data_IF_748869392599
#
_entry.id   IF_748869392599
#
_cell.length_a   1.000
_cell.length_b   1.000
_cell.length_c   1.000
_cell.angle_alpha   90.00
_cell.angle_beta   90.00
_cell.angle_gamma   90.00
#
_symmetry.space_group_name_H-M   'P 1'
#
loop_
_entity.id
_entity.type
_entity.pdbx_description
1 polymer ?
#
# COMPACT_ATOMS: atom_id res chain seq x y z
N UNK A 1 -20.64 1.97 -3.21
CA UNK A 1 -20.79 1.22 -1.72
C UNK A 1 -20.20 0.11 -1.88
N UNK A 2 -20.83 -0.89 -2.32
CA UNK A 2 -20.40 -2.70 -2.34
C UNK A 2 -19.01 -2.38 -2.92
N UNK A 3 -18.56 -1.82 -4.09
CA UNK A 3 -16.67 -1.88 -4.30
C UNK A 3 -16.18 -0.98 -3.32
N UNK A 4 -16.67 -0.04 -2.23
CA UNK A 4 -15.98 0.48 -1.19
C UNK A 4 -15.88 -0.76 0.24
N UNK A 5 -17.07 -1.33 0.44
CA UNK A 5 -16.85 -2.58 1.36
C UNK A 5 -16.07 -3.66 0.75
N UNK A 6 -16.32 -4.23 -0.70
CA UNK A 6 -15.11 -5.35 -0.94
C UNK A 6 -13.75 -4.22 -0.61
N UNK A 7 -13.30 -3.42 -1.37
CA UNK A 7 -12.00 -3.09 -1.09
C UNK A 7 -11.61 -2.90 0.45
N UNK A 8 -12.65 -2.54 1.37
CA UNK A 8 -12.15 -2.59 2.79
C UNK A 8 -12.08 -4.08 3.18
N UNK A 9 -13.10 -4.87 2.98
CA UNK A 9 -12.61 -6.63 3.20
C UNK A 9 -11.81 -7.28 2.41
N UNK A 10 -11.24 -6.81 1.00
CA UNK A 10 -9.75 -6.85 0.55
C UNK A 10 -8.57 -6.56 1.39
N UNK A 11 -8.33 -5.76 1.74
CA UNK A 11 -7.19 -5.08 2.42
C UNK A 11 -7.44 -5.56 3.89
N UNK A 12 -8.54 -5.58 4.95
CA UNK A 12 -8.52 -6.14 5.88
C UNK A 12 -7.83 -7.68 5.69
N UNK A 13 -8.06 -8.59 4.57
CA UNK A 13 -7.68 -9.97 4.82
C UNK A 13 -6.46 -9.96 4.50
N UNK A 14 -5.66 -8.77 3.40
CA UNK A 14 -4.65 -8.84 3.13
C UNK A 14 -3.48 -8.70 4.29
N UNK A 15 -4.18 -7.50 5.14
CA UNK A 15 -3.22 -7.29 6.03
C UNK A 15 -2.96 -8.99 6.91
N UNK A 16 -4.26 -9.88 6.82
CA UNK A 16 -3.72 -11.07 7.69
C UNK A 16 -2.96 -11.63 7.02
N UNK A 17 -2.69 -12.05 5.81
CA UNK A 17 -1.58 -12.63 5.13
C UNK A 17 -0.59 -11.96 4.59
N UNK A 18 -0.13 -10.82 5.60
CA UNK A 18 1.27 -9.89 5.36
C UNK A 18 2.23 -10.83 5.09
N UNK A 19 2.40 -12.05 5.91
CA UNK A 19 3.57 -12.59 5.77
C UNK A 19 3.94 -13.04 4.62
N UNK A 20 3.01 -13.38 3.53
CA UNK A 20 3.21 -14.00 2.20
C UNK A 20 3.93 -12.85 0.99
N UNK A 21 4.96 -13.32 0.29
CA UNK A 21 5.64 -12.33 -0.59
C UNK A 21 4.04 -11.38 -1.42
N UNK A 22 4.72 -10.20 -1.58
CA UNK A 22 3.69 -9.46 -1.61
C UNK A 22 3.18 -9.65 -3.39
N UNK A 23 4.18 -9.87 -4.35
CA UNK A 23 4.36 -10.30 -5.82
C UNK A 23 3.31 -11.59 -5.95
N UNK A 24 3.32 -12.48 -4.79
CA UNK A 24 2.46 -13.37 -5.27
C UNK A 24 0.62 -12.99 -4.97
N UNK A 25 0.41 -12.43 -3.58
CA UNK A 25 -0.92 -11.70 -3.20
C UNK A 25 -1.50 -11.08 -4.74
N UNK A 26 -0.68 -9.98 -5.24
CA UNK A 26 -1.33 -9.37 -6.70
C UNK A 26 -1.54 -10.91 -8.03
N UNK A 27 0.07 -11.06 -8.20
CA UNK A 27 -0.28 -12.43 -9.31
C UNK A 27 -1.40 -13.09 -9.03
N UNK A 28 -1.65 -13.40 -7.95
CA UNK A 28 -3.47 -14.49 -7.53
C UNK A 28 -4.37 -13.67 -7.36
N UNK A 29 -4.46 -12.08 -6.80
CA UNK A 29 -5.66 -11.34 -7.28
C UNK A 29 -5.75 -11.02 -8.66
N UNK A 30 -4.80 -10.89 -9.24
CA UNK A 30 -4.78 -10.44 -10.90
C UNK A 30 -5.09 -11.32 -11.58
N UNK A 31 -5.10 -12.99 -11.39
CA UNK A 31 -5.09 -13.84 -12.05
C UNK A 31 -6.73 -13.78 -11.79
N UNK A 32 -7.24 -14.05 -10.82
CA UNK A 32 -8.67 -14.25 -10.59
C UNK A 32 -9.31 -13.03 -11.22
N UNK A 33 -9.42 -11.86 -10.74
CA UNK A 33 -10.12 -10.48 -11.22
C UNK A 33 -10.46 -11.00 -12.40
N UNK A 34 -8.60 -10.74 -13.82
CA UNK A 34 -8.86 -11.11 -14.86
C UNK A 34 -9.31 -12.22 -15.78
N UNK A 35 -9.33 -13.29 -15.07
CA UNK A 35 -10.22 -14.76 -15.16
C UNK A 35 -11.63 -14.45 -15.47
N UNK A 36 -11.93 -13.84 -14.09
CA UNK A 36 -13.69 -13.71 -14.21
C UNK A 36 -13.87 -12.27 -14.68
N UNK A 37 -13.54 -11.37 -15.07
CA UNK A 37 -13.60 -10.13 -16.10
C UNK A 37 -14.14 -10.58 -17.35
N UNK A 38 -12.73 -11.58 -18.08
CA UNK A 38 -12.53 -12.02 -19.07
C UNK A 38 -14.18 -12.89 -19.52
N UNK A 39 -14.39 -13.55 -18.51
CA UNK A 39 -15.39 -14.13 -18.45
C UNK A 39 -16.47 -13.83 -18.66
N UNK A 40 -16.92 -13.22 -18.04
CA UNK A 40 -18.25 -12.07 -17.58
C UNK A 40 -18.23 -11.17 -19.25
N UNK A 41 -16.74 -11.10 -19.78
CA UNK A 41 -17.07 -10.45 -21.21
C UNK A 41 -17.16 -11.14 -22.25
N UNK A 42 -16.75 -12.43 -22.25
CA UNK A 42 -17.10 -13.47 -23.35
C UNK A 42 -18.64 -14.29 -23.22
N UNK A 43 -18.78 -14.05 -21.86
CA UNK A 43 -20.60 -14.41 -22.02
C UNK A 43 -21.67 -13.25 -22.51
N UNK A 44 -21.32 -11.84 -22.20
CA UNK A 44 -21.73 -10.78 -22.76
C UNK A 44 -21.75 -10.66 -24.00
N UNK A 45 -20.61 -10.82 -24.37
CA UNK A 45 -20.32 -10.84 -26.11
C UNK A 45 -20.48 -12.11 -26.75
N UNK A 46 -20.93 -13.29 -26.32
CA UNK A 46 -20.70 -14.18 -26.73
C UNK A 46 -19.89 -14.70 -27.53
N UNK A 47 -19.93 -16.26 -27.78
CA UNK A 47 -18.61 -16.79 -27.77
C UNK A 47 -18.19 -16.88 -29.33
N UNK A 48 -17.43 -16.28 -29.63
CA UNK A 48 -16.65 -15.98 -31.47
C UNK A 48 -17.07 -14.22 -31.57
N UNK A 49 -17.13 -13.50 -30.20
CA UNK A 49 -17.06 -11.82 -31.01
C UNK A 49 -15.52 -11.37 -31.33
N UNK A 50 -15.27 -11.11 -32.41
CA UNK A 50 -14.45 -10.68 -33.45
C UNK A 50 -13.79 -9.40 -32.78
N UNK A 51 -12.99 -9.36 -31.50
CA UNK A 51 -12.19 -8.26 -30.87
C UNK A 51 -11.39 -8.19 -31.87
N UNK A 52 -10.97 -7.09 -32.49
CA UNK A 52 -9.79 -6.72 -33.35
C UNK A 52 -8.86 -7.18 -32.42
N UNK A 53 -7.71 -7.25 -33.41
CA UNK A 53 -6.35 -7.42 -33.04
C UNK A 53 -5.65 -6.29 -32.53
N UNK A 54 -6.27 -4.74 -33.08
CA UNK A 54 -5.48 -3.39 -32.27
C UNK A 54 -6.36 -3.72 -30.87
N UNK A 55 -7.52 -4.02 -30.58
CA UNK A 55 -8.73 -3.57 -29.09
C UNK A 55 -8.05 -4.64 -28.18
N UNK A 56 -7.99 -5.28 -28.54
CA UNK A 56 -6.46 -6.59 -27.78
C UNK A 56 -5.67 -5.86 -27.16
N UNK A 57 -4.70 -5.27 -28.07
CA UNK A 57 -3.51 -5.04 -27.75
C UNK A 57 -3.54 -3.63 -27.34
N UNK A 58 -4.67 -2.96 -27.38
CA UNK A 58 -4.86 -1.87 -26.47
C UNK A 58 -5.29 -1.77 -25.19
N UNK A 59 -6.37 -2.82 -24.51
CA UNK A 59 -6.97 -3.22 -23.80
C UNK A 59 -5.31 -3.80 -22.36
N UNK A 60 -4.67 -4.94 -23.40
CA UNK A 60 -3.22 -5.61 -22.75
C UNK A 60 -2.56 -4.09 -22.24
N UNK A 61 -2.20 -3.27 -23.02
CA UNK A 61 -1.46 -2.05 -22.98
C UNK A 61 -2.00 -0.91 -22.07
N UNK A 62 -3.58 -0.77 -21.91
CA UNK A 62 -4.01 0.25 -20.70
C UNK A 62 -3.70 -0.80 -19.54
N UNK A 63 -3.79 -1.75 -19.35
CA UNK A 63 -3.71 -2.78 -18.16
C UNK A 63 -2.59 -2.95 -17.66
N UNK A 64 -1.51 -2.94 -18.50
CA UNK A 64 -0.15 -3.45 -18.16
C UNK A 64 0.50 -2.01 -17.43
N UNK A 65 0.05 -0.82 -18.12
CA UNK A 65 0.28 0.51 -17.27
C UNK A 65 -0.75 0.89 -16.48
N UNK A 66 -1.81 0.50 -16.37
CA UNK A 66 -2.74 1.10 -15.33
C UNK A 66 -2.49 0.33 -13.83
N UNK A 67 -2.50 -0.85 -13.91
CA UNK A 67 -2.32 -1.96 -13.38
C UNK A 67 -0.75 -2.45 -12.77
N UNK A 68 -0.52 -2.57 -14.07
CA UNK A 68 0.83 -3.67 -14.08
C UNK A 68 2.17 -2.51 -13.44
N UNK A 69 2.62 -1.55 -14.04
CA UNK A 69 3.27 -0.10 -13.91
C UNK A 69 2.71 0.37 -12.67
N UNK A 70 2.02 0.75 -12.33
CA UNK A 70 1.68 1.80 -11.15
C UNK A 70 1.62 0.77 -10.36
N UNK A 71 1.23 -0.58 -9.80
CA UNK A 71 1.53 -0.99 -8.68
C UNK A 71 3.42 -0.99 -8.30
N UNK A 72 3.95 -1.27 -9.53
CA UNK A 72 5.43 -1.82 -9.54
C UNK A 72 5.95 -0.56 -9.08
N UNK A 73 5.27 0.67 -9.62
CA UNK A 73 6.04 1.78 -8.93
C UNK A 73 5.49 2.35 -7.61
N UNK A 74 4.28 1.90 -7.22
CA UNK A 74 4.08 1.98 -5.95
C UNK A 74 4.76 1.38 -4.66
N UNK A 75 4.96 -0.06 -4.93
CA UNK A 75 5.86 -1.03 -4.26
C UNK A 75 6.48 -0.49 -4.31
N UNK A 76 7.76 -0.10 -5.16
CA UNK A 76 8.55 0.80 -5.27
C UNK A 76 9.00 1.91 -4.16
N UNK A 77 7.98 3.11 -4.07
CA UNK A 77 7.77 4.38 -3.85
C UNK A 77 7.49 4.01 -2.49
N UNK A 78 6.40 2.69 -2.07
CA UNK A 78 6.42 2.44 -0.54
C UNK A 78 7.41 2.36 0.21
N UNK A 79 8.50 1.30 -0.41
CA UNK A 79 9.85 0.83 0.09
C UNK A 79 10.56 2.09 0.42
N UNK A 80 10.73 3.20 -0.19
CA UNK A 80 11.79 4.40 -0.45
C UNK A 80 11.17 5.40 0.14
N UNK A 81 10.10 5.98 0.51
CA UNK A 81 9.07 6.60 0.67
C UNK A 81 8.77 6.54 2.29
N UNK A 82 8.08 4.98 2.86
CA UNK A 82 7.72 4.85 3.93
C UNK A 82 6.12 4.66 4.10
N UNK A 83 5.65 3.44 3.88
CA UNK A 83 4.41 3.53 4.58
C UNK A 83 3.51 5.02 4.49
N UNK A 84 3.55 5.68 5.61
CA UNK A 84 2.84 6.61 5.81
C UNK A 84 2.91 7.84 4.80
N UNK A 85 4.11 8.31 4.08
CA UNK A 85 4.30 9.39 3.16
C UNK A 85 3.30 8.45 2.02
N UNK A 86 3.53 7.44 1.77
CA UNK A 86 3.21 6.78 0.05
C UNK A 86 1.24 6.70 0.59
N UNK A 87 0.61 6.88 1.51
CA UNK A 87 -1.17 7.06 1.61
C UNK A 87 -1.15 8.83 1.48
N UNK A 88 -0.15 9.49 2.47
CA UNK A 88 -0.60 10.69 2.28
C UNK A 88 -0.20 10.85 0.49
N UNK A 89 0.66 10.44 -0.05
CA UNK A 89 0.60 10.53 -1.97
C UNK A 89 -0.99 9.95 -2.68
N UNK A 90 -1.31 8.67 -1.82
CA UNK A 90 -2.17 7.86 -2.53
C UNK A 90 -3.60 8.74 -2.07
N UNK A 91 -3.38 9.20 -1.39
CA UNK A 91 -5.28 10.14 -0.80
C UNK A 91 -5.15 11.52 -1.88
N UNK A 92 -4.63 11.81 -2.70
CA UNK A 92 -4.10 12.80 -3.71
C UNK A 92 -5.36 12.04 -5.10
N UNK A 93 -5.08 10.89 -5.05
CA UNK A 93 -5.81 10.02 -6.39
C UNK A 93 -7.07 10.32 -6.99
N UNK A 94 -7.66 10.60 -5.70
CA UNK A 94 -9.14 11.56 -6.21
C UNK A 94 -9.14 12.81 -6.58
N UNK A 95 -8.82 13.37 -6.44
CA UNK A 95 -8.85 14.89 -6.79
C UNK A 95 -7.48 14.78 -7.98
N UNK A 96 -6.49 13.71 -7.92
CA UNK A 96 -6.34 14.00 -9.76
C UNK A 96 -7.34 13.26 -10.63
N UNK A 97 -7.70 12.29 -10.36
CA UNK A 97 -8.92 11.93 -11.18
C UNK A 97 -10.03 13.02 -11.58
N UNK A 98 -10.27 13.57 -10.72
CA UNK A 98 -11.64 14.26 -10.73
C UNK A 98 -11.03 16.16 -12.07
N UNK A 99 -9.44 16.07 -11.86
CA UNK A 99 -9.54 17.17 -12.23
C UNK A 99 -9.17 16.24 -14.21
N UNK A 100 -8.91 14.96 -14.30
CA UNK A 100 -8.45 14.67 -15.31
C UNK A 100 -9.95 14.39 -16.27
N UNK A 101 -11.09 13.95 -15.46
CA UNK A 101 -12.07 14.03 -16.23
C UNK A 101 -12.83 15.30 -16.37
N UNK A 102 -13.01 16.53 -15.54
CA UNK A 102 -13.23 17.61 -15.86
C UNK A 102 -12.32 18.04 -16.95
N UNK A 103 -10.92 18.25 -17.25
CA UNK A 103 -10.12 18.85 -18.25
C UNK A 103 -10.00 17.89 -19.61
N UNK A 104 -9.71 16.65 -19.31
CA UNK A 104 -9.11 15.82 -20.58
C UNK A 104 -10.50 14.94 -21.00
N UNK A 105 -11.05 14.58 -19.87
CA UNK A 105 -12.69 13.98 -20.47
C UNK A 105 -13.58 14.17 -21.44
N UNK A 106 -13.78 15.97 -20.56
CA UNK A 106 -14.85 16.98 -20.99
C UNK A 106 -16.06 16.57 -20.12
N UNK A 107 -16.22 15.62 -19.26
CA UNK A 107 -16.93 15.48 -18.21
C UNK A 107 -17.75 16.97 -17.62
N UNK A 108 -18.90 17.06 -17.62
CA UNK A 108 -19.09 18.68 -16.34
C UNK A 108 -19.22 18.64 -15.49
N UNK A 109 -18.80 19.81 -14.84
CA UNK A 109 -18.55 19.83 -13.38
C UNK A 109 -19.61 20.29 -12.90
N UNK A 110 -20.26 19.02 -11.95
CA UNK A 110 -21.38 19.51 -11.16
C UNK A 110 -21.03 19.84 -9.45
N UNK A 111 -21.99 20.65 -9.15
CA UNK A 111 -22.18 21.52 -7.58
C UNK A 111 -21.80 19.86 -6.47
N UNK A 112 -22.73 19.17 -6.45
CA UNK A 112 -22.01 17.57 -6.24
C UNK A 112 -20.67 17.61 -5.54
N UNK A 113 -20.56 17.22 -6.89
CA UNK A 113 -18.84 16.59 -7.02
C UNK A 113 -18.00 17.72 -6.60
N UNK A 114 -18.10 19.04 -6.28
CA UNK A 114 -17.22 20.01 -5.50
C UNK A 114 -17.35 19.95 -4.62
N UNK A 115 -19.12 19.63 -3.75
CA UNK A 115 -19.27 19.62 -2.80
C UNK A 115 -18.43 18.00 -1.69
N UNK A 116 -18.62 17.43 -2.69
CA UNK A 116 -17.69 15.61 -2.41
C UNK A 116 -16.46 15.76 -2.23
N UNK A 117 -15.65 16.33 -3.42
CA UNK A 117 -13.99 16.51 -3.32
C UNK A 117 -13.44 17.74 -1.73
N UNK A 118 -14.34 18.98 -1.93
CA UNK A 118 -14.17 19.18 -0.25
C UNK A 118 -14.01 18.61 0.99
N UNK A 119 -14.93 17.80 1.04
CA UNK A 119 -15.37 17.27 2.40
C UNK A 119 -14.91 16.22 2.39
N UNK A 120 -14.14 15.22 0.82
CA UNK A 120 -13.18 14.39 0.96
C UNK A 120 -11.60 14.87 1.29
N UNK A 121 -11.68 16.51 0.57
CA UNK A 121 -9.90 17.07 1.16
C UNK A 121 -10.16 17.49 2.58
N UNK A 122 -11.11 17.87 3.31
CA UNK A 122 -11.12 18.03 4.61
C UNK A 122 -11.37 16.51 5.55
N UNK A 123 -11.45 15.36 4.92
CA UNK A 123 -11.28 13.93 5.41
C UNK A 123 -9.88 13.77 5.92
N UNK A 124 -8.91 14.25 4.29
CA UNK A 124 -7.70 14.12 4.46
C UNK A 124 -6.94 14.79 5.09
N UNK A 125 -7.51 16.16 5.39
CA UNK A 125 -6.51 16.83 6.17
C UNK A 125 -6.67 16.95 7.65
N UNK A 126 -7.57 16.44 8.08
CA UNK A 126 -8.35 15.78 9.12
C UNK A 126 -7.30 14.29 9.50
N UNK A 127 -6.90 13.69 8.84
CA UNK A 127 -6.35 12.51 9.21
C UNK A 127 -4.66 12.64 9.03
N UNK A 128 -4.14 13.46 8.11
CA UNK A 128 -2.70 14.25 8.45
C UNK A 128 -2.44 14.67 9.65
N UNK A 129 -3.64 15.69 10.28
CA UNK A 129 -3.50 16.36 11.14
C UNK A 129 -3.35 15.61 12.79
N UNK A 130 -4.28 14.53 12.62
CA UNK A 130 -4.31 13.07 13.35
C UNK A 130 -2.99 12.78 13.94
N UNK A 131 -2.10 13.32 15.11
CA UNK A 131 -1.21 12.56 15.62
C UNK A 131 -1.23 11.93 17.18
N UNK A 132 -1.34 10.64 16.88
CA UNK A 132 -1.30 10.00 18.15
C UNK A 132 0.08 9.43 18.66
N UNK A 133 0.31 9.84 19.78
CA UNK A 133 1.79 9.83 20.50
C UNK A 133 1.17 8.45 21.42
N UNK A 134 1.85 6.86 21.55
CA UNK A 134 1.36 6.28 22.31
C UNK A 134 2.17 5.88 23.16
N UNK A 135 2.07 5.40 24.49
CA UNK A 135 2.99 4.91 25.29
C UNK A 135 3.12 3.49 24.74
N UNK A 136 4.56 2.72 24.23
CA UNK A 136 4.77 1.14 23.61
C UNK A 136 5.40 0.66 24.56
N UNK A 137 4.91 -0.93 25.36
CA UNK A 137 5.85 -1.23 25.70
C UNK A 137 6.15 -2.79 24.77
N UNK A 138 7.76 -2.51 24.34
CA UNK A 138 8.23 -4.03 23.68
C UNK A 138 8.64 -4.82 24.40
N UNK A 139 8.10 -6.28 24.23
CA UNK A 139 8.14 -7.22 24.76
C UNK A 139 9.70 -7.41 24.69
N UNK A 140 10.46 -8.44 25.28
CA UNK A 140 12.12 -9.00 24.35
C UNK A 140 11.82 -9.30 23.34
N UNK A 141 12.54 -9.24 22.25
CA UNK A 141 12.39 -9.95 21.12
C UNK A 141 13.51 -10.20 20.54
N UNK A 142 14.03 -11.09 20.24
CA UNK A 142 15.24 -11.81 19.45
C UNK A 142 14.64 -12.03 17.67
N UNK A 143 15.63 -11.33 17.37
CA UNK A 143 15.58 -11.26 15.66
C UNK A 143 17.05 -10.89 15.02
N UNK A 144 17.09 -10.77 13.78
CA UNK A 144 17.98 -10.38 12.83
C UNK A 144 17.84 -9.47 11.55
N UNK A 145 18.91 -8.12 11.99
CA UNK A 145 18.59 -7.29 11.09
C UNK A 145 20.20 -6.67 11.13
N UNK A 146 20.27 -6.02 10.21
CA UNK A 146 21.47 -4.92 9.93
C UNK A 146 21.70 -4.23 10.79
N UNK A 147 22.71 -3.56 11.52
CA UNK A 147 22.74 -2.74 12.64
C UNK A 147 24.22 -2.22 12.90
N UNK A 148 24.68 -0.95 13.22
CA UNK A 148 25.79 -0.48 13.96
C UNK A 148 25.62 -0.15 15.41
N UNK A 149 26.62 0.22 15.96
CA UNK A 149 26.70 0.22 17.67
C UNK A 149 26.48 1.76 17.97
N UNK A 150 25.99 2.94 17.04
CA UNK A 150 26.03 4.53 17.55
C UNK A 150 24.76 4.63 17.58
N UNK A 151 23.54 3.66 17.48
CA UNK A 151 22.14 3.99 17.55
C UNK A 151 21.67 4.22 18.86
N UNK A 152 22.11 3.78 19.82
CA UNK A 152 21.79 3.91 20.75
C UNK A 152 21.39 2.86 21.76
N UNK A 153 20.90 1.69 21.12
CA UNK A 153 20.30 0.65 21.30
C UNK A 153 20.87 -0.92 20.82
N UNK A 154 21.86 -0.93 20.43
CA UNK A 154 22.74 -2.41 20.04
C UNK A 154 24.31 -1.73 21.21
N UNK A 155 24.01 -2.86 22.08
CA UNK A 155 25.51 -2.95 23.02
C UNK A 155 25.75 -4.36 23.20
N UNK A 156 25.72 -4.70 22.33
CA UNK A 156 26.36 -6.16 22.02
C UNK A 156 28.06 -5.95 21.72
N UNK A 157 28.99 -6.85 22.20
CA UNK A 157 30.55 -6.45 22.05
C UNK A 157 30.91 -7.92 20.56
N UNK A 158 31.52 -7.38 19.78
CA UNK A 158 31.90 -8.59 19.28
C UNK A 158 33.62 -8.91 19.72
N UNK A 159 34.20 -10.14 19.53
CA UNK A 159 35.39 -10.70 19.84
C UNK A 159 36.01 -10.23 18.86
N UNK A 160 36.88 -9.94 18.89
CA UNK A 160 37.86 -8.86 18.17
C UNK A 160 37.77 -7.53 17.80
N UNK A 161 36.86 -6.53 18.56
CA UNK A 161 36.96 -5.34 18.38
C UNK A 161 36.15 -4.89 17.54
N UNK A 162 35.53 -5.75 16.27
CA UNK A 162 34.53 -5.48 15.01
C UNK A 162 34.07 -4.24 15.17
N UNK A 163 34.36 -3.19 14.69
CA UNK A 163 33.24 -1.73 14.46
C UNK A 163 32.75 -1.30 13.04
N UNK A 164 31.69 -1.65 12.98
CA UNK A 164 31.13 -1.92 11.52
C UNK A 164 29.58 -1.78 11.46
N UNK A 165 29.06 -1.62 9.94
CA UNK A 165 27.79 -2.20 10.11
C UNK A 165 27.82 -3.65 9.67
N UNK A 166 27.01 -4.43 10.45
CA UNK A 166 26.98 -5.99 10.51
C UNK A 166 25.17 -6.82 10.69
N UNK A 167 25.42 -7.99 10.59
CA UNK A 167 24.28 -8.73 10.61
C UNK A 167 24.19 -10.03 11.21
N UNK A 168 23.40 -10.13 12.40
CA UNK A 168 23.02 -11.20 13.32
C UNK A 168 22.11 -10.96 13.94
N UNK A 169 21.91 -12.64 14.55
CA UNK A 169 20.82 -12.82 15.90
C UNK A 169 21.04 -12.12 17.01
N UNK A 170 20.61 -10.90 17.24
CA UNK A 170 20.33 -10.41 18.81
C UNK A 170 19.01 -10.56 19.18
N UNK A 171 19.44 -10.20 21.01
CA UNK A 171 17.86 -10.03 21.44
C UNK A 171 17.89 -8.45 22.14
N UNK A 172 16.53 -7.69 21.96
CA UNK A 172 16.69 -6.81 22.25
C UNK A 172 15.80 -6.95 24.05
N UNK A 173 16.05 -6.41 25.04
CA UNK A 173 15.14 -6.09 26.42
C UNK A 173 13.79 -5.55 26.51
N UNK A 174 13.23 -5.76 26.45
CA UNK A 174 12.19 -4.54 27.08
C UNK A 174 12.13 -3.78 27.16
N UNK A 175 11.61 -2.70 26.09
CA UNK A 175 11.66 -1.02 26.21
C UNK A 175 10.15 -0.86 25.95
N UNK A 176 10.36 0.05 27.04
CA UNK A 176 9.20 1.26 27.10
C UNK A 176 9.50 2.74 26.57
N UNK A 177 8.99 2.99 25.58
CA UNK A 177 9.03 4.18 24.75
C UNK A 177 7.68 4.95 23.86
N UNK A 178 7.91 6.24 23.71
CA UNK A 178 7.06 6.77 22.80
C UNK A 178 7.28 7.41 21.77
N UNK A 179 6.66 7.29 20.78
CA UNK A 179 7.09 7.60 19.17
C UNK A 179 5.73 7.91 18.64
N UNK A 180 5.32 8.57 17.62
CA UNK A 180 4.44 8.63 16.85
C UNK A 180 3.81 7.09 16.02
N UNK A 181 2.74 6.64 16.14
CA UNK A 181 2.34 5.19 15.79
C UNK A 181 2.85 5.31 14.35
N UNK A 182 3.41 4.89 13.57
CA UNK A 182 4.15 4.12 12.38
C UNK A 182 3.53 2.66 12.38
N UNK A 183 2.84 2.17 11.25
CA UNK A 183 2.49 0.93 11.40
C UNK A 183 4.02 0.21 10.49
N UNK A 184 4.56 -0.53 11.99
CA UNK A 184 5.78 -1.18 12.08
C UNK A 184 5.49 -3.01 11.60
N UNK A 185 5.71 -2.89 10.73
CA UNK A 185 5.18 -5.02 10.07
C UNK A 185 6.26 -5.69 10.93
N UNK A 186 7.30 -5.42 12.36
CA UNK A 186 7.66 -6.34 13.11
C UNK A 186 7.53 -6.59 14.46
N UNK A 187 6.01 -5.10 14.92
CA UNK A 187 5.59 -4.88 16.35
C UNK A 187 4.22 -4.98 15.33
N UNK A 188 3.81 -5.67 15.55
CA UNK A 188 1.96 -6.07 15.99
C UNK A 188 1.54 -5.75 17.69
N UNK A 189 0.89 -4.83 17.86
CA UNK A 189 1.03 -4.62 18.97
C UNK A 189 -1.23 -4.73 19.87
N UNK A 190 -0.34 -5.74 20.67
CA UNK A 190 -2.02 -5.89 21.22
C UNK A 190 -2.03 -4.85 21.94
N UNK A 191 -3.57 -4.03 21.84
CA UNK A 191 -4.40 -3.40 22.39
C UNK A 191 -5.04 -3.50 23.47
#
# INVERSE_FOLDING_TARGET
MAACAAWGFDNGVTAGIEQLAPEHVVALKGGIAGGVNLTIGLLMAGWGAATGMWDVVAALAIGAAGYGLSITLWVKGARELGAARGQVIFATAPFIGAVIAWTFLGDDVTRLEVVAALVAASGVVLSLRSTHDHRHQHQPVEHEHEHTHDDGHHDHVHEGGFTGRHTHVHAHAALVHTHPHVPDLHHRHDH
#
